data_IF_239428370368
#
_entry.id   IF_239428370368
#
_cell.length_a   1.000
_cell.length_b   1.000
_cell.length_c   1.000
_cell.angle_alpha   90.00
_cell.angle_beta   90.00
_cell.angle_gamma   90.00
#
_symmetry.space_group_name_H-M   'P 1'
#
loop_
_entity.id
_entity.type
_entity.pdbx_description
1 polymer ?
#
# COMPACT_ATOMS: atom_id res chain seq x y z
N UNK A 1 -23.46 -15.69 8.87
CA UNK A 1 -22.11 -15.40 8.67
C UNK A 1 -21.41 -14.52 9.16
N UNK A 2 -20.94 -13.42 9.78
CA UNK A 2 -20.71 -12.06 8.66
C UNK A 2 -19.01 -12.78 8.34
N UNK A 3 -18.62 -12.15 7.37
CA UNK A 3 -17.54 -12.07 6.92
C UNK A 3 -16.64 -10.82 7.36
N UNK A 4 -15.78 -11.50 8.09
CA UNK A 4 -14.59 -10.48 8.16
C UNK A 4 -14.13 -9.90 6.82
N UNK A 5 -14.40 -8.52 6.84
CA UNK A 5 -13.17 -7.88 5.80
C UNK A 5 -11.56 -8.05 6.26
N UNK A 6 -11.25 -8.38 5.02
CA UNK A 6 -9.85 -8.08 4.85
C UNK A 6 -9.52 -7.02 3.93
N UNK A 7 -8.15 -6.79 4.70
CA UNK A 7 -7.17 -5.41 3.88
C UNK A 7 -6.23 -6.09 3.25
N UNK A 8 -5.44 -5.62 2.39
CA UNK A 8 -4.35 -5.73 1.68
C UNK A 8 -3.46 -4.83 1.41
N UNK A 9 -2.49 -4.96 2.49
CA UNK A 9 -1.39 -3.23 2.09
C UNK A 9 -0.63 -3.27 0.89
N UNK A 10 -0.72 -1.93 0.43
CA UNK A 10 -0.07 -1.54 -0.89
C UNK A 10 0.80 -0.92 -0.30
N UNK A 11 2.01 -1.05 -0.92
CA UNK A 11 3.28 -0.02 -0.86
C UNK A 11 3.08 1.21 -2.04
N UNK A 12 3.30 2.45 -1.22
CA UNK A 12 3.62 3.26 -2.13
C UNK A 12 4.79 3.81 -3.14
N UNK A 13 4.90 3.93 -3.88
CA UNK A 13 6.77 3.64 -4.43
C UNK A 13 6.57 4.19 -5.53
N UNK A 14 7.71 4.70 -6.26
CA UNK A 14 7.96 5.27 -7.69
C UNK A 14 7.39 4.24 -8.81
N UNK A 15 7.98 3.37 -8.75
CA UNK A 15 7.19 2.07 -9.53
C UNK A 15 6.16 1.61 -9.08
N UNK A 16 4.97 2.39 -8.83
CA UNK A 16 3.68 2.20 -9.18
C UNK A 16 3.12 2.80 -10.56
N UNK A 17 2.35 1.80 -10.85
CA UNK A 17 2.16 1.41 -12.83
C UNK A 17 3.04 0.52 -13.75
N UNK A 18 3.90 0.04 -13.11
CA UNK A 18 4.81 -0.67 -13.60
C UNK A 18 5.12 -2.24 -12.67
N UNK A 19 5.36 -2.08 -11.66
CA UNK A 19 5.42 -3.15 -10.65
C UNK A 19 4.12 -3.65 -9.51
N UNK A 20 3.32 -2.57 -9.55
CA UNK A 20 2.13 -2.36 -9.09
C UNK A 20 1.00 -1.81 -9.93
N UNK A 21 0.20 -2.39 -10.34
CA UNK A 21 -0.45 -1.92 -11.38
C UNK A 21 -2.03 -2.05 -11.12
N UNK A 22 -3.09 -1.17 -11.60
CA UNK A 22 -4.44 -1.01 -11.17
C UNK A 22 -5.25 -1.00 -12.23
N UNK A 23 -5.94 -2.29 -12.34
CA UNK A 23 -7.30 -2.18 -13.78
C UNK A 23 -8.16 -2.63 -13.12
N UNK A 24 -9.15 -1.38 -13.70
CA UNK A 24 -10.24 -1.75 -13.73
C UNK A 24 -11.28 -2.60 -15.11
N UNK A 25 -12.43 -3.80 -14.70
CA UNK A 25 -12.59 -4.46 -15.51
C UNK A 25 -14.18 -4.31 -15.08
N UNK A 26 -15.00 -3.97 -16.22
CA UNK A 26 -16.04 -4.44 -15.73
C UNK A 26 -17.29 -4.06 -14.46
N UNK A 27 -16.66 -3.10 -13.51
CA UNK A 27 -17.57 -3.22 -12.62
C UNK A 27 -16.38 -3.66 -11.10
N UNK A 28 -15.13 -4.33 -11.89
CA UNK A 28 -14.20 -4.82 -10.37
C UNK A 28 -13.03 -3.85 -10.83
N UNK A 29 -12.50 -3.74 -9.54
CA UNK A 29 -10.90 -3.05 -9.47
C UNK A 29 -9.67 -4.29 -8.95
N UNK A 30 -8.65 -4.40 -9.87
CA UNK A 30 -8.20 -5.10 -9.55
C UNK A 30 -6.36 -4.95 -9.19
N UNK A 31 -6.02 -4.79 -8.25
CA UNK A 31 -4.58 -4.62 -8.08
C UNK A 31 -3.47 -6.08 -8.56
N UNK A 32 -2.53 -5.44 -9.63
CA UNK A 32 -1.73 -6.78 -9.59
C UNK A 32 -0.72 -6.18 -8.91
N UNK A 33 0.05 -7.51 -7.75
CA UNK A 33 1.77 -7.13 -7.27
C UNK A 33 2.25 -8.44 -7.52
N UNK A 34 3.28 -8.71 -8.34
CA UNK A 34 4.48 -9.75 -8.40
C UNK A 34 3.15 -10.83 -9.29
N UNK A 35 2.71 -10.43 -10.42
CA UNK A 35 2.02 -11.61 -10.57
C UNK A 35 0.06 -11.80 -10.11
N UNK A 36 0.13 -11.35 -9.24
CA UNK A 36 -1.29 -11.90 -8.39
C UNK A 36 -1.79 -11.43 -8.31
N UNK A 37 -2.56 -11.16 -8.92
CA UNK A 37 -4.13 -10.41 -9.29
C UNK A 37 -5.18 -10.45 -7.85
N UNK A 38 -5.54 -9.61 -7.33
CA UNK A 38 -5.85 -8.99 -5.99
C UNK A 38 -7.36 -8.29 -6.53
N UNK A 39 -8.26 -8.71 -6.56
CA UNK A 39 -9.94 -7.79 -6.44
C UNK A 39 -9.82 -7.22 -5.43
N UNK A 40 -10.18 -5.73 -5.36
CA UNK A 40 -10.35 -5.03 -4.11
C UNK A 40 -11.65 -4.59 -4.19
N UNK A 41 -12.12 -3.71 -2.82
CA UNK A 41 -13.83 -3.46 -3.28
C UNK A 41 -13.92 -2.27 -4.07
N UNK A 42 -14.57 -1.99 -4.76
CA UNK A 42 -14.88 -0.58 -5.66
C UNK A 42 -15.73 0.01 -4.78
N UNK A 43 -16.38 -0.17 -3.89
CA UNK A 43 -16.77 1.11 -2.48
C UNK A 43 -15.87 1.40 -2.02
N UNK A 44 -15.83 3.17 -1.92
CA UNK A 44 -14.09 3.45 -1.24
C UNK A 44 -14.65 3.41 -0.40
N UNK A 45 -15.62 3.87 0.22
CA UNK A 45 -15.93 3.27 2.18
C UNK A 45 -15.24 1.98 2.68
N UNK A 46 -15.23 1.26 1.94
CA UNK A 46 -14.34 0.31 2.79
C UNK A 46 -13.30 -0.11 2.95
N UNK A 47 -12.54 1.09 2.42
CA UNK A 47 -11.22 0.63 2.83
C UNK A 47 -10.78 1.48 3.93
N UNK A 48 -9.61 0.93 4.30
CA UNK A 48 -9.07 1.72 5.50
C UNK A 48 -8.62 3.03 5.70
N UNK A 49 -7.35 3.02 4.42
CA UNK A 49 -6.96 4.28 4.01
C UNK A 49 -8.16 5.08 3.06
N UNK A 50 -8.09 6.30 3.36
CA UNK A 50 -8.94 7.18 2.74
C UNK A 50 -8.17 8.33 2.63
N UNK A 51 -8.83 9.61 1.32
CA UNK A 51 -9.01 10.79 1.56
C UNK A 51 -10.26 11.43 1.93
N UNK A 52 -9.90 12.56 2.94
CA UNK A 52 -11.10 13.51 2.55
C UNK A 52 -11.34 14.64 1.97
N UNK A 53 -12.32 15.68 1.88
CA UNK A 53 -12.83 16.47 1.37
C UNK A 53 -11.59 17.69 1.43
N UNK A 54 -10.70 17.69 2.18
CA UNK A 54 -9.94 18.30 1.68
C UNK A 54 -8.31 17.87 0.75
N UNK A 55 -8.54 17.34 0.54
CA UNK A 55 -7.25 16.47 0.05
C UNK A 55 -6.05 15.50 0.74
N UNK A 56 -6.39 15.21 1.95
CA UNK A 56 -5.95 14.88 3.07
C UNK A 56 -5.63 13.47 3.04
N UNK A 57 -4.57 12.41 3.03
CA UNK A 57 -4.75 11.09 3.16
C UNK A 57 -4.31 10.89 4.88
N UNK A 58 -5.89 9.91 4.74
CA UNK A 58 -6.03 9.00 6.10
C UNK A 58 -5.26 7.94 6.41
N UNK A 59 -5.36 7.12 7.42
CA UNK A 59 -4.87 6.02 8.00
C UNK A 59 -3.77 5.44 6.83
N UNK A 60 -2.42 6.01 6.94
CA UNK A 60 -1.35 5.77 6.24
C UNK A 60 -0.68 4.67 6.84
N UNK A 61 -0.72 3.20 6.25
CA UNK A 61 0.12 1.74 7.18
C UNK A 61 1.74 2.72 7.35
N UNK A 62 2.37 2.07 8.35
CA UNK A 62 4.08 1.96 8.21
C UNK A 62 4.21 0.84 8.59
N UNK A 63 5.37 0.15 7.85
CA UNK A 63 6.04 -1.33 8.16
C UNK A 63 7.36 -1.14 8.39
N UNK A 64 7.77 -1.08 9.59
CA UNK A 64 9.32 -1.06 9.84
C UNK A 64 10.19 -2.34 10.21
N UNK A 65 11.36 -2.28 9.38
CA UNK A 65 12.13 -3.23 9.60
C UNK A 65 12.02 -4.21 8.26
N UNK A 66 11.76 -3.28 7.17
CA UNK A 66 11.30 -4.14 5.79
C UNK A 66 11.57 -2.60 4.80
N UNK A 67 11.94 -3.38 3.61
CA UNK A 67 11.96 -2.83 2.83
C UNK A 67 11.23 -3.11 1.43
N UNK A 68 11.41 -2.19 0.38
CA UNK A 68 10.27 -2.74 -0.95
C UNK A 68 11.44 -3.23 -2.13
N UNK A 69 11.44 -4.53 -2.96
CA UNK A 69 11.69 -4.58 -3.54
C UNK A 69 10.95 -3.87 -5.23
N UNK A 70 11.35 -2.71 -5.74
CA UNK A 70 10.53 -2.29 -6.62
C UNK A 70 10.32 -2.99 -7.60
N UNK A 71 10.96 -4.04 -8.02
CA UNK A 71 10.75 -4.32 -9.09
C UNK A 71 9.33 -4.99 -9.25
N UNK A 72 9.01 -5.91 -8.26
CA UNK A 72 7.92 -6.91 -7.86
C UNK A 72 7.01 -6.04 -7.32
N UNK A 73 7.30 -4.80 -6.43
CA UNK A 73 6.49 -4.63 -5.41
C UNK A 73 6.36 -5.30 -3.64
N UNK A 74 6.93 -6.47 -3.68
CA UNK A 74 7.38 -7.07 -2.37
C UNK A 74 8.26 -7.25 -1.34
N UNK A 75 7.95 -6.95 0.04
CA UNK A 75 8.24 -6.56 0.89
C UNK A 75 9.70 -7.37 1.18
N UNK A 76 10.97 -6.89 2.04
CA UNK A 76 11.95 -7.69 2.07
C UNK A 76 12.16 -7.83 3.71
N UNK A 77 12.37 -8.45 4.34
CA UNK A 77 12.41 -8.42 5.79
C UNK A 77 13.86 -7.73 5.90
N UNK A 78 13.97 -6.91 6.84
CA UNK A 78 16.04 -6.54 6.65
C UNK A 78 16.71 -6.32 8.16
N UNK A 79 15.54 -6.90 8.75
CA UNK A 79 15.67 -6.72 10.58
C UNK A 79 16.54 -5.29 10.76
N UNK A 80 17.03 -4.32 9.88
CA UNK A 80 16.73 -2.92 10.29
C UNK A 80 15.36 -1.95 10.60
N UNK A 81 15.91 -1.50 11.71
CA UNK A 81 14.42 -0.54 12.21
C UNK A 81 14.25 0.91 12.13
N UNK A 82 15.45 1.19 10.96
CA UNK A 82 15.04 2.80 10.38
C UNK A 82 14.84 2.22 8.96
N UNK A 83 14.92 1.00 8.46
CA UNK A 83 13.96 0.58 7.49
C UNK A 83 12.33 0.68 7.55
N UNK A 84 12.02 1.39 6.59
CA UNK A 84 10.52 0.90 6.76
C UNK A 84 9.84 1.44 5.02
N UNK A 85 8.89 0.79 4.67
CA UNK A 85 7.77 0.82 3.80
C UNK A 85 6.37 1.58 4.10
N UNK A 86 5.71 2.88 3.25
CA UNK A 86 4.46 3.53 4.21
C UNK A 86 3.86 2.86 2.50
N UNK A 87 2.61 2.39 2.87
CA UNK A 87 1.85 2.44 1.84
C UNK A 87 0.06 2.30 2.69
N UNK A 88 -1.36 1.87 1.47
CA UNK A 88 -1.97 2.36 1.99
C UNK A 88 -2.87 0.77 2.12
N UNK A 89 -4.06 0.71 2.57
CA UNK A 89 -4.98 -0.48 3.09
C UNK A 89 -6.17 0.04 2.72
N UNK A 90 -6.39 -1.14 1.69
CA UNK A 90 -7.56 -1.13 0.38
C UNK A 90 -8.50 -2.67 1.24
N UNK A 91 -9.88 -2.16 0.93
CA UNK A 91 -10.87 -3.67 1.19
C UNK A 91 -10.86 -4.51 0.28
N UNK A 92 -10.51 -5.65 0.30
CA UNK A 92 -10.82 -7.04 -0.70
C UNK A 92 -11.84 -7.48 -0.28
N UNK A 93 -12.72 -7.96 -1.48
CA UNK A 93 -14.48 -8.51 -1.19
C UNK A 93 -14.21 -10.23 -0.67
N UNK A 94 -13.25 -10.89 -0.96
CA UNK A 94 -12.78 -12.18 -0.56
C UNK A 94 -11.67 -12.41 0.31
N UNK A 95 -11.18 -13.72 1.01
CA UNK A 95 -10.18 -14.43 1.72
C UNK A 95 -8.82 -14.31 0.45
N UNK A 96 -7.77 -13.97 0.58
CA UNK A 96 -6.76 -13.88 -0.15
C UNK A 96 -6.11 -15.10 0.26
N UNK A 97 -5.79 -16.29 -0.47
CA UNK A 97 -5.46 -17.22 -0.32
C UNK A 97 -3.97 -17.22 -1.08
N UNK A 98 -2.89 -17.08 -0.51
CA UNK A 98 -1.49 -17.30 -1.36
C UNK A 98 -0.36 -17.18 -0.47
N UNK A 99 0.27 -18.30 -1.03
CA UNK A 99 1.53 -18.34 0.04
C UNK A 99 2.76 -17.26 0.08
N UNK A 100 2.96 -16.37 -0.70
CA UNK A 100 3.50 -15.33 -0.74
C UNK A 100 2.86 -13.80 0.17
N UNK A 101 1.87 -14.36 0.96
CA UNK A 101 1.32 -13.58 2.31
C UNK A 101 1.17 -13.85 3.09
N UNK A 102 2.13 -12.27 4.06
CA UNK A 102 1.85 -12.67 5.80
C UNK A 102 0.31 -11.85 5.72
N UNK A 103 -0.39 -12.72 6.48
CA UNK A 103 -1.66 -12.33 6.74
C UNK A 103 -1.80 -12.27 8.59
N UNK A 104 -2.11 -11.34 9.00
CA UNK A 104 -2.19 -11.00 10.20
C UNK A 104 -3.66 -10.52 10.75
N UNK A 105 -3.97 -11.13 11.84
CA UNK A 105 -5.00 -10.23 12.72
C UNK A 105 -4.78 -10.11 13.59
N UNK A 106 -4.96 -8.28 13.98
CA UNK A 106 -4.26 -7.57 15.17
C UNK A 106 -5.35 -6.37 15.24
N UNK A 107 -5.32 -6.03 16.78
CA UNK A 107 -5.67 -4.66 17.18
C UNK A 107 -5.30 -3.52 16.65
N UNK A 108 -5.88 -2.58 16.12
CA UNK A 108 -5.57 -1.50 15.25
C UNK A 108 -4.28 -0.36 16.08
N UNK A 109 -4.40 -0.64 17.69
CA UNK A 109 -3.84 0.24 18.30
C UNK A 109 -2.06 -0.56 18.40
N UNK A 110 -2.15 -1.73 17.57
CA UNK A 110 -0.11 -2.16 17.76
C UNK A 110 0.09 -1.91 15.93
N UNK A 111 -0.47 -1.26 14.96
CA UNK A 111 -0.14 -0.90 14.00
C UNK A 111 0.46 0.59 14.10
N UNK A 112 1.43 0.61 13.58
CA UNK A 112 1.57 2.24 13.20
C UNK A 112 1.60 2.98 12.41
N UNK A 113 0.09 3.42 12.80
CA UNK A 113 -0.61 4.62 11.38
C UNK A 113 -0.32 6.06 11.34
N UNK A 114 -0.01 6.19 10.27
CA UNK A 114 0.06 7.81 10.55
C UNK A 114 -1.48 8.33 9.73
N UNK A 115 -1.44 9.69 10.90
CA UNK A 115 -2.71 11.12 10.53
C UNK A 115 -3.91 9.73 10.33
N UNK A 116 -3.95 9.46 11.79
CA UNK A 116 -4.93 8.57 12.32
C UNK A 116 -6.26 9.17 12.53
N UNK A 117 -7.41 8.76 11.16
CA UNK A 117 -8.69 8.59 11.10
C UNK A 117 -9.59 7.69 11.89
N UNK A 118 -10.86 7.77 11.47
CA UNK A 118 -11.88 6.17 11.97
C UNK A 118 -11.54 5.55 11.06
N UNK A 119 -10.92 3.89 12.46
CA UNK A 119 -10.56 2.81 12.12
C UNK A 119 -11.01 1.57 13.32
N UNK A 120 -11.29 0.74 12.38
CA UNK A 120 -11.70 0.01 13.33
C UNK A 120 -10.91 -0.92 14.73
N UNK A 121 -11.63 -1.50 15.51
CA UNK A 121 -10.58 -1.76 16.74
C UNK A 121 -9.64 -3.19 16.66
N UNK A 122 -10.01 -3.71 15.43
CA UNK A 122 -9.30 -4.92 14.53
C UNK A 122 -9.33 -4.99 12.99
N UNK A 123 -8.25 -4.98 12.56
CA UNK A 123 -8.46 -5.66 11.39
C UNK A 123 -7.39 -6.81 10.63
N UNK A 124 -8.34 -7.74 9.69
CA UNK A 124 -6.97 -8.82 9.45
C UNK A 124 -6.24 -7.87 7.69
N UNK A 125 -4.79 -8.12 7.97
CA UNK A 125 -4.16 -7.29 7.17
C UNK A 125 -3.07 -8.48 6.00
N UNK A 126 -3.36 -7.99 5.07
CA UNK A 126 -2.31 -8.77 4.23
C UNK A 126 -1.53 -8.15 3.37
N UNK A 127 -0.54 -8.84 3.79
CA UNK A 127 1.21 -8.06 3.28
C UNK A 127 2.22 -8.72 2.49
N UNK A 128 2.08 -8.42 1.14
CA UNK A 128 2.81 -9.44 0.16
C UNK A 128 4.31 -9.25 0.69
N UNK A 129 4.82 -10.44 0.67
CA UNK A 129 6.22 -10.61 1.15
C UNK A 129 7.33 -11.48 0.43
N UNK A 130 8.72 -11.30 0.19
CA UNK A 130 9.76 -12.12 -0.49
C UNK A 130 10.38 -12.55 1.01
N UNK A 131 11.12 -14.08 0.92
CA UNK A 131 12.32 -14.14 2.21
C UNK A 131 13.24 -13.82 1.05
N UNK A 132 13.93 -12.93 1.61
CA UNK A 132 15.71 -12.45 1.56
C UNK A 132 16.49 -13.71 1.05
N UNK A 133 17.09 -13.85 -0.36
CA UNK A 133 18.34 -15.10 -0.36
C UNK A 133 19.50 -14.88 0.21
N UNK A 134 19.37 -15.95 0.85
CA UNK A 134 20.86 -16.06 1.77
C UNK A 134 22.21 -16.04 1.46
N UNK A 135 22.30 -15.96 -0.26
CA UNK A 135 23.32 -15.57 -0.70
C UNK A 135 23.82 -14.20 -0.90
N UNK A 136 22.73 -12.68 -0.74
CA UNK A 136 23.20 -11.88 -0.91
C UNK A 136 22.71 -10.97 0.18
N UNK A 137 23.97 -9.82 0.13
CA UNK A 137 24.06 -8.68 1.57
C UNK A 137 22.51 -8.10 0.68
N UNK A 138 21.37 -7.51 1.39
CA UNK A 138 20.38 -6.60 1.09
C UNK A 138 21.30 -5.42 1.57
N UNK A 139 21.34 -4.74 0.40
CA UNK A 139 21.89 -2.78 0.65
C UNK A 139 20.06 -2.66 0.43
N UNK A 140 19.77 -1.02 1.80
CA UNK A 140 18.92 -0.42 1.41
C UNK A 140 19.12 1.23 1.13
N UNK A 141 18.45 1.26 0.41
CA UNK A 141 18.47 2.89 0.14
C UNK A 141 17.10 3.39 0.35
N UNK A 142 17.03 5.06 0.77
CA UNK A 142 16.55 5.79 0.85
C UNK A 142 15.46 6.69 -0.04
N UNK A 143 14.12 6.20 -0.69
CA UNK A 143 13.33 6.92 -1.40
C UNK A 143 12.33 7.72 -1.07
N UNK A 144 11.97 8.58 -1.88
CA UNK A 144 10.89 9.51 -2.05
C UNK A 144 10.31 9.33 -3.35
N UNK A 145 8.72 9.73 -3.43
CA UNK A 145 8.46 10.29 -4.41
C UNK A 145 9.02 10.93 -5.38
N UNK A 146 9.28 10.88 -6.39
CA UNK A 146 9.57 11.51 -7.24
C UNK A 146 8.76 12.25 -8.47
N UNK A 147 9.60 14.00 -9.21
CA UNK A 147 8.07 14.00 -10.30
C UNK A 147 7.77 13.36 -11.35
N UNK A 148 8.63 12.53 -11.47
CA UNK A 148 8.55 11.78 -12.79
C UNK A 148 7.42 10.68 -12.87
N UNK A 149 7.29 10.07 -11.48
CA UNK A 149 6.27 8.95 -11.33
C UNK A 149 5.17 9.52 -10.10
N UNK A 150 4.97 10.77 -10.13
CA UNK A 150 3.67 11.67 -9.16
C UNK A 150 2.67 11.08 -9.69
N UNK A 151 3.00 11.65 -11.34
CA UNK A 151 1.70 11.60 -11.76
C UNK A 151 0.92 9.62 -12.15
N UNK A 152 1.54 9.08 -11.98
CA UNK A 152 1.32 7.59 -11.88
C UNK A 152 0.77 7.14 -10.85
N UNK A 153 1.26 7.96 -9.57
CA UNK A 153 0.96 7.04 -8.06
C UNK A 153 -0.04 8.02 -7.97
N UNK A 154 -0.46 9.14 -8.12
CA UNK A 154 -1.94 9.89 -8.48
C UNK A 154 -2.96 9.45 -9.12
N UNK A 155 -2.58 8.81 -10.35
CA UNK A 155 -3.66 8.41 -10.85
C UNK A 155 -4.08 6.60 -10.25
N UNK A 156 -2.97 5.86 -9.65
CA UNK A 156 -3.35 4.97 -9.06
C UNK A 156 -4.34 5.25 -7.49
N UNK A 157 -4.31 6.61 -7.19
CA UNK A 157 -4.77 6.42 -6.09
C UNK A 157 -6.38 7.20 -6.84
N UNK A 158 -6.32 8.05 -7.54
CA UNK A 158 -7.67 8.23 -8.60
C UNK A 158 -8.66 6.97 -8.62
N UNK A 159 -7.76 5.84 -8.99
CA UNK A 159 -8.17 4.84 -9.55
C UNK A 159 -9.12 4.50 -8.49
N UNK A 160 -8.58 4.08 -7.24
CA UNK A 160 -8.81 3.01 -5.79
C UNK A 160 -10.10 4.31 -5.28
N UNK A 161 -9.91 5.89 -4.96
CA UNK A 161 -10.68 6.38 -4.02
C UNK A 161 -11.50 7.45 -5.29
N UNK A 162 -11.79 7.90 -6.32
CA UNK A 162 -12.59 8.72 -7.04
C UNK A 162 -12.06 10.09 -6.79
N UNK A 163 -10.90 10.49 -6.93
CA UNK A 163 -10.49 11.82 -6.60
C UNK A 163 -11.13 13.44 -6.96
N UNK A 164 -12.17 13.51 -6.55
CA UNK A 164 -12.76 15.22 -6.83
C UNK A 164 -11.32 16.18 -7.62
N UNK A 165 -11.20 16.74 -8.62
CA UNK A 165 -10.53 17.29 -9.50
C UNK A 165 -10.42 18.43 -8.73
N UNK A 166 -11.02 19.16 -7.63
CA UNK A 166 -10.48 20.79 -6.67
C UNK A 166 -9.72 20.24 -5.99
N UNK A 167 -9.62 18.73 -5.20
CA UNK A 167 -8.38 18.43 -4.50
C UNK A 167 -7.32 17.56 -4.91
N UNK A 168 -7.09 18.04 -6.54
CA UNK A 168 -5.99 17.03 -6.76
C UNK A 168 -4.43 17.38 -6.35
N UNK A 169 -4.22 18.93 -6.59
CA UNK A 169 -3.11 19.74 -6.16
C UNK A 169 -2.04 19.25 -4.92
N UNK A 170 -3.79 19.39 -3.86
CA UNK A 170 -3.22 18.83 -2.55
C UNK A 170 -3.15 17.79 -2.33
N UNK A 171 -3.68 16.60 -2.71
CA UNK A 171 -3.51 15.39 -3.08
C UNK A 171 -1.99 15.35 -3.35
N UNK A 172 -1.80 15.50 -4.32
CA UNK A 172 -0.68 15.35 -5.32
C UNK A 172 0.92 15.83 -4.06
N UNK A 173 0.74 16.81 -3.67
CA UNK A 173 1.42 17.57 -2.53
C UNK A 173 2.00 16.33 -1.61
N UNK A 174 0.80 16.07 -1.14
CA UNK A 174 0.63 15.02 0.62
C UNK A 174 1.32 13.88 0.39
N UNK A 175 0.75 13.14 -1.71
CA UNK A 175 1.97 12.03 -1.75
C UNK A 175 3.32 12.00 -1.74
N UNK A 176 3.63 12.98 -2.52
CA UNK A 176 5.45 13.52 -2.06
C UNK A 176 6.12 13.89 -0.79
N UNK A 177 4.98 14.40 0.13
CA UNK A 177 5.51 14.58 0.99
C UNK A 177 5.34 13.42 2.34
N UNK A 178 4.16 12.51 2.07
CA UNK A 178 4.15 11.75 3.26
C UNK A 178 4.57 10.63 2.66
N UNK A 179 4.63 9.58 1.66
CA UNK A 179 5.07 8.47 1.17
C UNK A 179 6.85 8.52 0.77
N UNK A 180 7.52 7.95 1.36
CA UNK A 180 8.67 7.79 1.32
C UNK A 180 9.19 6.21 2.25
N UNK A 181 10.38 5.50 1.30
CA UNK A 181 10.33 4.23 1.82
C UNK A 181 11.79 3.93 1.44
N UNK A 182 12.41 2.71 2.25
CA UNK A 182 13.68 1.97 1.73
C UNK A 182 13.18 0.93 0.57
N UNK A 183 14.03 1.20 -0.08
CA UNK A 183 13.90 0.68 -1.36
C UNK A 183 15.77 -1.05 -1.41
N UNK A 184 15.35 -1.82 -2.31
CA UNK A 184 16.94 -2.96 -2.33
C UNK A 184 17.38 -2.25 -3.20
N UNK A 185 18.38 -1.71 -2.91
CA UNK A 185 19.91 -0.91 -3.81
C UNK A 185 20.12 -1.96 -4.37
N UNK A 186 20.26 -2.47 -5.18
CA UNK A 186 21.03 -3.03 -6.88
C UNK A 186 22.54 -3.00 -7.00
#
# INVERSE_FOLDING_TARGET
MSSLTEYVFIPIINKIGNSITIANNSGRKTINISDQNIEISTNRSDHITFVDERGNIRNVLVITGYTVNENTGLLVPTLDPCDYVKGILVAVPHQLQSNSILKLKLQTSKLYILRKGRIPNELTVNIFTVSPSSSNTINTKFMTINDNDLDTVYNFFNEIYQIDQSIQEKLRKDIKELFNYYAISQ
#
